data_IF_165233225044
#
_entry.id   IF_165233225044
#
_cell.length_a   1.000
_cell.length_b   1.000
_cell.length_c   1.000
_cell.angle_alpha   90.00
_cell.angle_beta   90.00
_cell.angle_gamma   90.00
#
_symmetry.space_group_name_H-M   'P 1'
#
loop_
_entity.id
_entity.type
_entity.pdbx_description
1 polymer ?
#
# COMPACT_ATOMS: atom_id res chain seq x y z
N UNK A 1 82.54 -6.59 8.22
CA UNK A 1 81.26 -6.69 7.37
C UNK A 1 80.02 -6.66 8.39
N UNK A 2 79.01 -5.37 8.10
CA UNK A 2 78.30 -4.52 8.99
C UNK A 2 77.54 -4.84 8.35
N UNK A 3 75.82 -5.49 8.87
CA UNK A 3 74.70 -5.86 7.59
C UNK A 3 73.82 -4.71 8.21
N UNK A 4 73.18 -3.80 7.46
CA UNK A 4 72.40 -2.81 7.49
C UNK A 4 70.73 -3.34 7.61
N UNK A 5 70.35 -3.69 8.68
CA UNK A 5 69.29 -3.94 8.89
C UNK A 5 67.76 -3.17 8.47
N UNK A 6 67.34 -3.08 7.13
CA UNK A 6 66.23 -2.07 6.78
C UNK A 6 64.88 -2.94 7.24
N UNK A 7 64.53 -1.92 8.44
CA UNK A 7 62.63 -1.89 8.65
C UNK A 7 61.75 -1.38 8.26
N UNK A 8 61.01 -2.07 7.55
CA UNK A 8 59.91 -1.65 6.29
C UNK A 8 58.69 -1.50 7.15
N UNK A 9 58.25 -0.46 7.54
CA UNK A 9 57.24 -0.18 8.33
C UNK A 9 55.45 -0.59 7.03
N UNK A 10 54.93 -1.24 7.84
CA UNK A 10 53.49 -1.19 6.98
C UNK A 10 52.64 -0.83 7.82
N UNK A 11 51.85 0.46 6.33
CA UNK A 11 51.07 1.15 7.12
C UNK A 11 49.74 0.58 6.40
N UNK A 12 48.88 0.47 7.41
CA UNK A 12 47.25 -0.12 6.92
C UNK A 12 46.41 0.44 5.83
N UNK A 13 46.28 0.13 4.81
CA UNK A 13 45.35 0.47 4.05
C UNK A 13 44.15 0.42 4.54
N UNK A 14 43.38 1.83 4.63
CA UNK A 14 41.85 1.96 4.60
C UNK A 14 41.09 1.74 3.29
N UNK A 15 40.38 0.62 3.29
CA UNK A 15 39.45 0.75 2.22
C UNK A 15 38.52 1.54 2.58
N UNK A 16 38.21 2.36 0.96
CA UNK A 16 37.13 3.07 1.09
C UNK A 16 36.01 2.34 0.89
N UNK A 17 34.70 2.26 1.68
CA UNK A 17 33.64 1.46 1.33
C UNK A 17 32.96 2.34 0.11
N UNK A 18 32.93 1.66 -1.34
CA UNK A 18 32.37 2.49 -2.47
C UNK A 18 31.03 2.52 -2.16
N UNK A 19 30.48 3.34 -1.69
CA UNK A 19 28.96 3.55 -2.41
C UNK A 19 28.07 2.64 -3.71
N UNK A 20 27.68 1.50 -3.68
CA UNK A 20 27.30 0.67 -4.26
C UNK A 20 25.58 1.20 -5.21
N UNK A 21 25.57 2.00 -5.93
CA UNK A 21 24.19 2.18 -6.11
C UNK A 21 24.07 0.93 -7.28
N UNK A 22 23.22 -0.22 -5.99
CA UNK A 22 22.48 -1.24 -7.02
C UNK A 22 21.14 -0.87 -7.27
N UNK A 23 21.12 -0.92 -8.36
CA UNK A 23 19.54 -0.56 -9.09
C UNK A 23 18.34 -1.02 -7.89
N UNK A 24 17.29 -0.52 -7.76
CA UNK A 24 16.21 -0.94 -7.35
C UNK A 24 15.48 -1.47 -8.76
N UNK A 25 15.11 -2.98 -8.54
CA UNK A 25 14.38 -3.18 -9.89
C UNK A 25 13.32 -3.17 -9.62
N UNK A 26 13.05 -1.82 -10.29
CA UNK A 26 11.38 -1.71 -10.69
C UNK A 26 11.08 -2.26 -11.82
N UNK A 27 10.04 -3.20 -11.75
CA UNK A 27 9.68 -3.75 -13.24
C UNK A 27 8.23 -2.68 -13.24
N UNK A 28 9.10 -1.31 -13.96
CA UNK A 28 8.62 -0.23 -14.67
C UNK A 28 9.72 -0.12 -15.45
N UNK A 29 9.79 -0.06 -17.09
CA UNK A 29 10.34 0.09 -17.73
C UNK A 29 11.55 1.65 -17.60
N UNK A 30 12.47 1.82 -16.42
CA UNK A 30 13.48 2.75 -16.48
C UNK A 30 14.05 3.04 -17.79
N UNK A 31 14.00 2.79 -18.67
CA UNK A 31 14.27 3.74 -20.18
C UNK A 31 13.03 4.15 -20.59
N UNK A 32 12.25 3.76 -20.44
CA UNK A 32 10.87 4.94 -21.18
C UNK A 32 10.67 4.31 -22.39
N UNK A 33 9.46 4.62 -23.22
CA UNK A 33 9.75 3.90 -24.81
C UNK A 33 10.45 4.46 -25.66
N UNK A 34 10.78 4.02 -26.37
CA UNK A 34 11.79 4.37 -27.23
C UNK A 34 11.36 5.24 -28.64
N UNK A 35 9.97 4.92 -29.21
CA UNK A 35 9.32 5.38 -30.07
C UNK A 35 8.34 6.42 -29.65
N UNK A 36 8.25 6.93 -28.16
CA UNK A 36 7.58 7.86 -27.92
C UNK A 36 8.29 9.24 -27.82
N UNK A 37 10.17 9.31 -28.08
CA UNK A 37 11.01 10.35 -27.80
C UNK A 37 10.32 11.36 -28.95
N UNK A 38 10.20 12.63 -28.56
CA UNK A 38 9.64 13.76 -29.44
C UNK A 38 8.13 13.55 -30.16
N UNK A 39 7.70 12.52 -29.52
CA UNK A 39 6.28 12.25 -29.63
C UNK A 39 5.21 13.39 -28.39
N UNK A 40 4.02 13.80 -29.27
CA UNK A 40 3.21 15.06 -28.27
C UNK A 40 2.42 14.57 -27.52
N UNK A 41 2.70 13.06 -27.31
CA UNK A 41 1.94 12.38 -25.61
C UNK A 41 3.12 11.90 -25.30
N UNK A 42 4.58 12.09 -25.22
CA UNK A 42 5.42 12.16 -24.83
C UNK A 42 5.80 11.71 -23.17
N UNK A 43 5.40 12.77 -22.79
CA UNK A 43 5.66 13.13 -21.19
C UNK A 43 4.19 12.56 -20.13
N UNK A 44 2.72 12.48 -21.18
CA UNK A 44 1.72 11.71 -20.30
C UNK A 44 2.13 10.26 -20.02
N UNK A 45 2.58 9.67 -21.46
CA UNK A 45 2.63 8.36 -21.70
C UNK A 45 3.70 7.86 -20.86
N UNK A 46 4.84 8.55 -20.43
CA UNK A 46 5.66 8.41 -19.67
C UNK A 46 5.45 8.70 -18.28
N UNK A 47 4.00 9.63 -17.77
CA UNK A 47 3.76 9.53 -16.55
C UNK A 47 2.99 8.55 -16.42
N UNK A 48 1.96 7.79 -17.11
CA UNK A 48 1.38 6.69 -17.25
C UNK A 48 2.04 5.21 -16.58
N UNK A 49 3.11 5.55 -17.22
CA UNK A 49 4.23 4.00 -17.86
C UNK A 49 5.37 4.22 -16.11
N UNK A 50 5.16 5.19 -15.59
CA UNK A 50 5.77 5.30 -14.12
C UNK A 50 4.55 5.14 -13.33
N UNK A 51 3.46 5.54 -13.30
CA UNK A 51 2.38 5.06 -12.95
C UNK A 51 2.30 3.61 -12.46
N UNK A 52 2.31 2.88 -13.36
CA UNK A 52 2.42 1.68 -13.82
C UNK A 52 0.26 1.53 -14.02
N UNK A 53 0.31 2.40 -14.78
CA UNK A 53 -1.37 2.44 -15.37
C UNK A 53 -1.52 2.33 -16.95
N UNK A 54 -0.12 2.10 -17.49
CA UNK A 54 0.13 1.34 -18.81
C UNK A 54 0.89 0.47 -19.17
N UNK A 55 1.06 -0.52 -19.93
CA UNK A 55 1.70 -1.08 -20.73
C UNK A 55 2.35 -0.83 -22.04
N UNK A 56 3.59 -0.94 -22.38
CA UNK A 56 3.88 -1.24 -23.93
C UNK A 56 3.93 -2.79 -24.93
N UNK A 57 3.48 -2.54 -25.76
CA UNK A 57 3.31 -3.47 -26.92
C UNK A 57 4.62 -4.67 -26.89
N UNK A 58 5.31 -4.13 -26.43
CA UNK A 58 6.79 -4.37 -26.10
C UNK A 58 7.38 -4.15 -25.25
N UNK A 59 8.60 -4.36 -24.31
CA UNK A 59 9.53 -4.00 -23.29
C UNK A 59 9.42 -2.31 -23.85
N UNK A 60 10.28 -2.26 -25.03
CA UNK A 60 10.78 -0.35 -25.22
C UNK A 60 10.03 0.16 -26.09
N UNK A 61 9.14 -0.52 -26.78
CA UNK A 61 8.01 -0.05 -27.74
C UNK A 61 6.32 0.51 -26.97
N UNK A 62 6.11 1.33 -27.08
CA UNK A 62 4.54 1.78 -26.65
C UNK A 62 3.97 1.88 -28.04
N UNK A 63 4.07 2.05 -29.08
CA UNK A 63 3.21 2.54 -30.59
C UNK A 63 2.34 3.36 -30.39
N UNK A 64 2.46 4.76 -29.92
CA UNK A 64 1.62 5.97 -29.84
C UNK A 64 0.52 6.01 -30.96
N UNK A 65 1.18 5.76 -32.33
CA UNK A 65 0.18 6.42 -33.31
C UNK A 65 -0.97 4.82 -33.81
N UNK A 66 -0.41 3.56 -33.26
CA UNK A 66 -1.51 2.58 -33.43
C UNK A 66 -2.94 3.00 -32.72
N UNK A 67 -3.71 2.12 -33.61
CA UNK A 67 -4.95 2.36 -33.19
C UNK A 67 -5.42 1.46 -31.75
N UNK A 68 -6.00 1.74 -31.05
CA UNK A 68 -6.32 1.43 -29.92
C UNK A 68 -7.47 0.29 -30.13
N UNK A 69 -7.25 -1.03 -29.38
CA UNK A 69 -8.42 -1.90 -29.35
C UNK A 69 -9.38 -1.83 -28.40
N UNK A 70 -10.65 -2.39 -28.23
CA UNK A 70 -11.70 -2.31 -27.23
C UNK A 70 -11.50 -2.77 -25.79
N UNK A 71 -10.76 -4.08 -26.11
CA UNK A 71 -9.55 -4.62 -24.96
C UNK A 71 -9.05 -4.24 -24.44
N UNK A 72 -7.69 -3.49 -25.33
CA UNK A 72 -6.93 -2.64 -24.27
C UNK A 72 -7.40 -1.36 -23.72
N UNK A 73 -8.60 -0.72 -24.44
CA UNK A 73 -9.06 0.45 -23.62
C UNK A 73 -9.88 0.06 -22.42
N UNK A 74 -10.37 -1.28 -22.19
CA UNK A 74 -10.58 -1.65 -20.69
C UNK A 74 -9.97 -1.99 -20.31
N UNK A 75 -8.25 -2.34 -20.51
CA UNK A 75 -7.28 -2.67 -19.54
C UNK A 75 -7.38 -1.47 -19.33
N UNK A 76 -6.90 -0.62 -19.91
CA UNK A 76 -5.97 0.47 -19.35
C UNK A 76 -7.32 1.28 -18.43
N UNK A 77 -8.24 1.37 -18.35
CA UNK A 77 -9.26 2.11 -18.07
C UNK A 77 -9.65 1.02 -16.54
N UNK A 78 -9.65 0.02 -16.70
CA UNK A 78 -9.65 -1.38 -15.07
C UNK A 78 -8.44 -0.63 -14.38
N UNK A 79 -7.21 -0.73 -14.89
CA UNK A 79 -6.00 -0.20 -14.03
C UNK A 79 -5.77 1.02 -13.70
N UNK A 80 -6.26 1.71 -14.42
CA UNK A 80 -6.26 3.32 -13.64
C UNK A 80 -7.56 3.39 -12.48
N UNK A 81 -8.60 2.43 -12.52
CA UNK A 81 -9.50 2.94 -11.70
C UNK A 81 -9.53 1.44 -10.88
N UNK A 82 -9.11 0.75 -10.71
CA UNK A 82 -8.32 -0.36 -9.59
C UNK A 82 -9.88 -0.74 -9.57
N UNK A 83 -10.89 -1.55 -10.81
CA UNK A 83 -11.85 -2.01 -11.20
C UNK A 83 -11.41 -3.54 -10.76
N UNK A 84 -12.39 -4.10 -9.70
CA UNK A 84 -12.25 -5.35 -9.55
C UNK A 84 -13.36 -6.61 -9.25
N UNK A 85 -14.73 -6.00 -9.38
CA UNK A 85 -15.71 -6.46 -9.75
C UNK A 85 -15.76 -7.29 -11.05
N UNK A 86 -16.16 -8.83 -11.09
CA UNK A 86 -16.43 -8.86 -12.52
C UNK A 86 -18.50 -9.68 -12.67
N UNK A 87 -17.94 -9.58 -13.93
CA UNK A 87 -19.91 -10.13 -14.45
C UNK A 87 -19.27 -11.10 -15.32
N UNK A 88 -20.79 -12.15 -15.62
CA UNK A 88 -20.87 -13.21 -16.33
C UNK A 88 -20.60 -12.54 -18.02
N UNK A 89 -19.97 -13.40 -18.61
CA UNK A 89 -19.44 -13.14 -19.85
C UNK A 89 -20.45 -14.13 -20.83
N UNK A 90 -21.12 -13.18 -21.77
CA UNK A 90 -22.41 -14.26 -22.50
C UNK A 90 -21.75 -13.78 -23.98
N UNK A 91 -21.22 -13.23 -24.28
CA UNK A 91 -20.36 -12.98 -25.76
C UNK A 91 -19.44 -13.83 -26.41
N UNK A 92 -19.95 -14.06 -27.67
CA UNK A 92 -19.80 -15.05 -28.40
C UNK A 92 -18.49 -14.94 -29.32
N UNK A 93 -17.66 -13.68 -28.84
CA UNK A 93 -16.64 -13.56 -29.34
C UNK A 93 -15.31 -13.68 -27.78
N UNK A 94 -15.84 -13.55 -26.99
CA UNK A 94 -14.83 -13.51 -25.58
C UNK A 94 -14.79 -14.48 -25.08
N UNK A 95 -13.35 -15.92 -25.37
CA UNK A 95 -13.40 -16.98 -24.82
C UNK A 95 -12.45 -16.91 -23.18
N UNK A 96 -13.09 -17.30 -21.71
CA UNK A 96 -12.16 -17.88 -21.06
C UNK A 96 -10.84 -17.90 -20.68
N UNK A 97 -10.21 -18.16 -21.93
CA UNK A 97 -8.69 -18.19 -22.34
C UNK A 97 -8.53 -17.27 -22.46
N UNK A 98 -8.92 -15.98 -23.05
CA UNK A 98 -7.88 -14.58 -23.54
C UNK A 98 -7.74 -13.90 -22.62
N UNK A 99 -6.42 -13.23 -22.74
CA UNK A 99 -6.01 -11.99 -21.88
C UNK A 99 -6.83 -10.91 -21.47
N UNK A 100 -7.77 -11.12 -22.86
CA UNK A 100 -8.85 -9.74 -21.90
C UNK A 100 -10.04 -10.15 -21.44
N UNK A 101 -10.19 -11.32 -21.38
CA UNK A 101 -11.42 -11.80 -20.52
C UNK A 101 -11.73 -11.61 -19.51
N UNK A 102 -11.18 -11.40 -18.83
CA UNK A 102 -11.27 -10.84 -16.85
C UNK A 102 -11.73 -8.86 -17.56
N UNK A 103 -10.63 -8.36 -18.47
CA UNK A 103 -11.09 -7.01 -18.52
C UNK A 103 -11.94 -6.96 -19.24
N UNK A 104 -12.68 -7.63 -19.79
CA UNK A 104 -14.08 -7.58 -20.20
C UNK A 104 -14.84 -7.25 -19.48
N UNK A 105 -14.96 -8.96 -18.65
CA UNK A 105 -15.80 -8.74 -17.16
C UNK A 105 -15.93 -7.74 -16.58
N UNK A 106 -14.89 -7.05 -15.97
CA UNK A 106 -14.63 -5.81 -15.28
C UNK A 106 -15.13 -4.93 -16.17
N UNK A 107 -15.22 -4.24 -17.23
CA UNK A 107 -15.79 -3.25 -18.05
C UNK A 107 -17.55 -3.31 -18.58
N UNK A 108 -17.49 -4.90 -18.21
CA UNK A 108 -19.67 -5.02 -17.96
C UNK A 108 -19.52 -4.55 -16.96
N UNK A 109 -19.02 -4.97 -16.10
CA UNK A 109 -19.76 -5.28 -14.58
C UNK A 109 -19.69 -3.65 -14.00
N UNK A 110 -18.63 -2.67 -14.27
CA UNK A 110 -18.41 -1.25 -14.03
C UNK A 110 -19.75 -0.88 -14.92
N UNK A 111 -20.55 -1.23 -15.93
CA UNK A 111 -21.32 -0.81 -16.69
C UNK A 111 -21.25 0.51 -17.77
N UNK A 112 -19.33 0.87 -17.80
CA UNK A 112 -18.99 1.77 -19.11
C UNK A 112 -18.68 0.99 -20.34
N UNK A 113 -18.34 -0.27 -20.16
CA UNK A 113 -18.54 -1.25 -21.80
C UNK A 113 -19.73 -1.68 -21.72
N UNK A 114 -20.24 -1.87 -23.07
CA UNK A 114 -21.54 -3.02 -23.54
C UNK A 114 -21.01 -3.51 -25.26
N UNK A 115 -21.65 -5.15 -25.30
CA UNK A 115 -21.28 -5.42 -26.53
C UNK A 115 -22.58 -4.86 -27.63
N UNK A 116 -22.63 -5.18 -28.95
CA UNK A 116 -23.40 -5.13 -30.21
C UNK A 116 -24.26 -5.67 -29.40
N UNK A 117 -25.62 -5.56 -30.71
CA UNK A 117 -26.68 -6.04 -30.91
C UNK A 117 -26.95 -7.41 -31.23
N UNK A 118 -25.45 -7.83 -32.17
CA UNK A 118 -25.51 -9.58 -32.62
C UNK A 118 -25.03 -10.19 -31.36
N UNK A 119 -24.64 -9.56 -30.41
CA UNK A 119 -24.18 -10.76 -29.67
C UNK A 119 -22.48 -10.77 -29.20
N UNK A 120 -21.69 -9.78 -30.15
CA UNK A 120 -20.54 -9.23 -29.46
C UNK A 120 -19.56 -8.91 -28.88
N UNK A 121 -18.55 -8.65 -28.62
CA UNK A 121 -17.87 -7.77 -28.22
C UNK A 121 -16.98 -6.84 -29.14
N UNK A 122 -16.20 -7.77 -29.66
CA UNK A 122 -15.38 -7.50 -30.67
C UNK A 122 -13.89 -7.01 -29.76
N UNK A 123 -13.69 -7.54 -29.00
CA UNK A 123 -12.28 -7.05 -27.94
C UNK A 123 -11.02 -6.40 -28.92
N UNK A 124 -10.90 -7.32 -30.17
CA UNK A 124 -9.72 -6.54 -30.72
C UNK A 124 -10.10 -5.72 -31.88
N UNK A 125 -10.92 -4.93 -31.98
CA UNK A 125 -11.72 -4.15 -33.00
C UNK A 125 -11.15 -2.55 -32.41
N UNK A 126 -10.91 -2.17 -33.45
CA UNK A 126 -10.36 -0.56 -33.29
C UNK A 126 -11.89 0.39 -32.93
N UNK A 127 -11.17 1.33 -31.84
CA UNK A 127 -12.75 2.43 -31.25
C UNK A 127 -12.24 3.28 -32.08
N UNK A 128 -13.64 3.80 -32.65
CA UNK A 128 -13.56 5.16 -32.89
C UNK A 128 -14.14 6.09 -31.31
N UNK A 129 -13.80 7.16 -31.87
CA UNK A 129 -14.06 8.81 -31.27
C UNK A 129 -15.08 8.59 -30.79
N UNK A 130 -16.52 8.39 -31.47
CA UNK A 130 -17.52 8.66 -31.22
C UNK A 130 -17.80 7.49 -29.81
N UNK A 131 -17.30 6.32 -30.13
CA UNK A 131 -17.17 5.28 -29.27
C UNK A 131 -16.14 5.19 -27.96
N UNK A 132 -15.22 5.42 -27.78
CA UNK A 132 -14.73 6.27 -26.92
C UNK A 132 -15.59 7.49 -26.09
N UNK A 133 -16.00 8.67 -26.40
CA UNK A 133 -17.24 9.65 -25.96
C UNK A 133 -18.34 8.79 -25.20
N UNK A 134 -19.00 8.15 -25.74
CA UNK A 134 -19.73 7.03 -25.30
C UNK A 134 -19.62 6.69 -23.90
N UNK A 135 -18.16 5.94 -24.04
CA UNK A 135 -17.40 5.19 -23.33
C UNK A 135 -17.45 5.80 -21.45
N UNK A 136 -16.55 7.00 -21.99
CA UNK A 136 -16.23 7.91 -21.08
C UNK A 136 -17.43 8.70 -20.46
N UNK A 137 -18.06 9.31 -21.08
CA UNK A 137 -19.56 9.77 -20.62
C UNK A 137 -20.17 8.70 -19.52
N UNK A 138 -20.17 7.24 -19.97
CA UNK A 138 -21.04 6.42 -18.89
C UNK A 138 -19.78 5.85 -17.87
N UNK A 139 -18.63 6.00 -18.16
CA UNK A 139 -17.61 6.01 -16.80
C UNK A 139 -18.02 7.01 -15.88
N UNK A 140 -18.02 8.09 -16.39
CA UNK A 140 -17.86 9.26 -15.19
C UNK A 140 -19.50 9.83 -14.91
N UNK A 141 -20.26 8.84 -15.35
CA UNK A 141 -22.02 9.05 -15.20
C UNK A 141 -22.11 10.29 -15.78
N UNK A 142 -21.79 11.66 -16.35
CA UNK A 142 -22.15 12.81 -17.36
C UNK A 142 -23.31 12.70 -18.05
N UNK A 143 -24.34 13.47 -17.99
CA UNK A 143 -25.90 13.63 -18.62
C UNK A 143 -25.11 13.72 -19.83
N UNK A 144 -26.00 13.60 -20.86
CA UNK A 144 -25.86 13.44 -22.08
C UNK A 144 -26.28 14.72 -22.80
N UNK A 145 -25.47 15.73 -23.88
CA UNK A 145 -25.70 17.14 -23.95
C UNK A 145 -25.52 17.18 -25.48
N UNK A 146 -26.43 17.43 -26.12
CA UNK A 146 -26.22 18.19 -27.18
C UNK A 146 -24.90 19.26 -27.34
N UNK A 147 -24.55 18.81 -28.74
CA UNK A 147 -22.55 19.38 -29.10
C UNK A 147 -23.48 20.27 -29.69
N UNK A 148 -22.23 21.51 -28.88
CA UNK A 148 -22.37 22.78 -29.60
C UNK A 148 -22.33 22.95 -31.23
N UNK A 149 -23.28 24.06 -31.70
CA UNK A 149 -22.96 23.94 -33.29
C UNK A 149 -21.70 24.14 -34.04
N UNK A 150 -20.53 24.01 -33.38
CA UNK A 150 -18.97 24.49 -33.60
C UNK A 150 -18.20 23.09 -34.58
N UNK A 151 -19.50 21.54 -34.09
CA UNK A 151 -18.50 21.18 -35.01
C UNK A 151 -19.81 20.17 -36.06
N UNK A 152 -19.07 20.30 -37.33
CA UNK A 152 -20.21 20.40 -38.50
C UNK A 152 -20.57 18.88 -38.72
N UNK A 153 -19.48 17.94 -38.28
CA UNK A 153 -19.62 16.70 -38.46
C UNK A 153 -20.24 15.98 -37.47
N UNK A 154 -20.26 16.27 -36.14
CA UNK A 154 -21.06 15.26 -35.15
C UNK A 154 -22.45 15.75 -35.66
N UNK A 155 -22.84 16.80 -36.31
CA UNK A 155 -24.67 16.93 -36.90
C UNK A 155 -24.97 16.13 -37.64
N UNK A 156 -23.96 15.13 -38.12
CA UNK A 156 -24.42 13.71 -38.86
C UNK A 156 -23.83 12.76 -38.09
N UNK A 157 -23.43 12.38 -37.49
CA UNK A 157 -22.83 11.52 -36.56
C UNK A 157 -24.11 10.81 -36.09
N UNK A 158 -24.22 9.67 -35.93
CA UNK A 158 -25.41 8.79 -35.31
C UNK A 158 -26.19 9.42 -33.75
N UNK A 159 -26.96 9.31 -34.00
CA UNK A 159 -27.96 9.99 -32.67
C UNK A 159 -27.57 9.49 -31.28
N UNK A 160 -27.18 8.04 -31.27
CA UNK A 160 -26.75 7.57 -29.94
C UNK A 160 -24.86 7.77 -29.39
N UNK A 161 -24.36 8.84 -30.49
CA UNK A 161 -23.36 9.02 -30.14
C UNK A 161 -23.27 10.47 -29.72
N UNK A 162 -24.10 11.39 -30.40
CA UNK A 162 -24.11 12.76 -30.74
C UNK A 162 -24.23 13.57 -29.24
N UNK A 163 -24.62 13.05 -28.23
CA UNK A 163 -25.33 13.85 -26.78
C UNK A 163 -23.65 13.27 -25.62
N UNK A 164 -23.27 11.85 -26.06
CA UNK A 164 -22.17 11.52 -25.43
C UNK A 164 -20.71 12.60 -25.90
N UNK A 165 -20.99 13.57 -27.46
CA UNK A 165 -19.42 13.83 -28.02
C UNK A 165 -19.92 15.44 -27.49
N UNK A 166 -20.76 15.70 -26.98
CA UNK A 166 -20.73 17.23 -27.10
C UNK A 166 -21.12 16.99 -25.39
N UNK A 167 -21.19 15.81 -24.36
CA UNK A 167 -20.77 16.11 -23.29
C UNK A 167 -19.73 15.97 -22.42
N UNK A 168 -18.64 15.06 -22.85
CA UNK A 168 -17.38 14.89 -23.07
C UNK A 168 -16.65 16.04 -23.58
N UNK A 169 -16.77 17.10 -24.66
CA UNK A 169 -16.31 18.40 -25.20
C UNK A 169 -16.62 19.51 -23.88
N UNK A 170 -18.09 19.54 -23.59
CA UNK A 170 -18.22 20.32 -22.39
C UNK A 170 -17.45 20.03 -21.30
N UNK A 171 -17.17 18.71 -20.54
CA UNK A 171 -16.56 18.58 -19.70
C UNK A 171 -14.82 18.99 -19.83
N UNK A 172 -14.31 18.81 -21.39
CA UNK A 172 -12.96 19.49 -21.44
C UNK A 172 -12.35 18.12 -21.19
N UNK A 173 -13.11 17.26 -21.34
CA UNK A 173 -12.17 15.54 -22.07
C UNK A 173 -11.83 15.60 -23.14
N UNK A 174 -12.77 15.56 -24.39
CA UNK A 174 -12.35 15.60 -25.49
C UNK A 174 -12.51 16.84 -26.05
N UNK A 175 -11.60 17.04 -26.98
CA UNK A 175 -11.64 18.18 -28.39
C UNK A 175 -11.61 17.68 -29.51
N UNK A 176 -11.90 18.31 -30.23
CA UNK A 176 -11.63 17.95 -32.03
C UNK A 176 -10.46 17.74 -32.78
N UNK A 177 -9.98 17.25 -33.76
CA UNK A 177 -8.75 17.12 -34.15
C UNK A 177 -8.45 18.06 -35.33
N UNK A 178 -9.47 19.13 -35.48
CA UNK A 178 -9.29 20.48 -36.31
C UNK A 178 -10.61 21.11 -36.24
N UNK A 179 -10.21 22.40 -36.73
CA UNK A 179 -11.18 23.31 -36.36
C UNK A 179 -12.61 22.91 -37.40
N UNK A 180 -13.38 22.91 -36.16
CA UNK A 180 -14.79 22.54 -36.98
C UNK A 180 -15.06 21.00 -36.90
N UNK A 181 -13.93 20.23 -36.66
CA UNK A 181 -13.85 18.47 -36.98
C UNK A 181 -13.74 17.90 -35.56
N UNK A 182 -14.81 16.81 -35.38
CA UNK A 182 -14.59 16.16 -34.33
C UNK A 182 -13.95 14.54 -34.68
N UNK A 183 -14.58 14.57 -35.86
CA UNK A 183 -13.67 13.15 -36.57
C UNK A 183 -14.14 12.04 -35.89
N UNK A 184 -15.75 12.10 -35.69
CA UNK A 184 -16.54 10.81 -34.87
C UNK A 184 -15.77 9.26 -35.25
N UNK A 185 -15.98 9.17 -36.62
CA UNK A 185 -15.79 7.39 -36.89
C UNK A 185 -14.33 7.30 -37.03
N UNK A 186 -13.23 8.43 -36.60
CA UNK A 186 -11.72 7.76 -37.09
C UNK A 186 -11.33 7.00 -35.49
N UNK A 187 -10.43 5.77 -35.90
CA UNK A 187 -10.05 5.13 -34.91
C UNK A 187 -9.07 6.18 -34.02
N UNK A 188 -9.31 5.42 -32.94
CA UNK A 188 -8.54 6.69 -31.49
C UNK A 188 -6.94 5.78 -31.76
N UNK A 189 -5.84 6.61 -31.32
CA UNK A 189 -4.56 5.76 -31.43
C UNK A 189 -4.38 5.67 -29.39
N UNK A 190 -3.78 5.00 -29.39
CA UNK A 190 -3.03 4.54 -27.90
C UNK A 190 -2.75 5.81 -27.41
N UNK A 191 -2.07 7.19 -27.67
CA UNK A 191 -1.53 7.81 -27.59
C UNK A 191 -2.68 9.05 -27.03
N UNK A 192 -3.42 8.91 -28.34
CA UNK A 192 -4.70 10.02 -27.86
C UNK A 192 -5.78 9.32 -26.60
N UNK A 193 -5.70 8.07 -26.55
CA UNK A 193 -6.52 7.59 -25.08
C UNK A 193 -6.16 7.18 -23.95
N UNK A 194 -4.58 7.37 -24.02
CA UNK A 194 -3.59 7.42 -22.52
C UNK A 194 -3.80 9.41 -22.25
N UNK A 195 -4.13 10.14 -23.51
CA UNK A 195 -3.92 11.49 -22.93
C UNK A 195 -5.55 12.03 -22.67
N UNK A 196 -6.27 11.31 -23.18
CA UNK A 196 -7.87 11.65 -22.75
C UNK A 196 -8.03 11.11 -21.22
N UNK A 197 -7.49 9.46 -21.12
CA UNK A 197 -7.41 8.95 -19.52
C UNK A 197 -7.25 10.12 -18.82
N UNK A 198 -6.00 10.93 -18.79
CA UNK A 198 -5.09 11.49 -18.44
C UNK A 198 -6.02 12.43 -17.62
N UNK A 199 -7.04 13.06 -18.44
CA UNK A 199 -7.32 14.43 -18.58
C UNK A 199 -8.25 13.69 -17.36
N UNK A 200 -8.69 12.97 -16.88
CA UNK A 200 -9.52 12.13 -15.77
C UNK A 200 -9.23 11.53 -14.89
N UNK A 201 -8.12 10.99 -14.86
CA UNK A 201 -7.24 9.94 -14.21
C UNK A 201 -7.35 10.80 -12.35
N UNK A 202 -7.21 11.89 -12.18
CA UNK A 202 -8.16 12.29 -11.11
C UNK A 202 -9.41 11.60 -10.26
N UNK A 203 -10.66 11.59 -11.60
CA UNK A 203 -11.24 10.81 -11.39
C UNK A 203 -12.18 10.09 -11.31
N UNK A 204 -10.71 8.78 -11.99
CA UNK A 204 -10.93 7.21 -12.36
C UNK A 204 -10.19 6.78 -10.99
N UNK A 205 -8.99 7.60 -10.29
CA UNK A 205 -8.45 7.24 -8.95
C UNK A 205 -9.29 7.25 -8.15
N UNK A 206 -10.31 6.50 -7.99
CA UNK A 206 -10.89 6.47 -6.38
C UNK A 206 -9.74 6.22 -5.39
N UNK A 207 -9.63 6.83 -4.30
CA UNK A 207 -8.82 7.02 -3.64
C UNK A 207 -7.44 5.82 -3.34
N UNK A 208 -8.14 4.46 -4.14
CA UNK A 208 -6.99 3.12 -4.16
C UNK A 208 -6.41 3.45 -5.49
N UNK A 209 -5.72 4.20 -5.49
CA UNK A 209 -4.49 3.48 -6.54
C UNK A 209 -4.23 2.69 -7.05
N UNK A 210 -3.39 1.34 -8.14
CA UNK A 210 -2.88 0.91 -8.04
C UNK A 210 -1.47 1.04 -7.39
N UNK A 211 -1.34 0.45 -6.07
CA UNK A 211 -0.01 0.83 -5.00
C UNK A 211 0.93 0.75 -5.71
N UNK A 212 1.82 1.93 -6.25
CA UNK A 212 2.78 2.32 -6.69
C UNK A 212 3.91 1.28 -5.14
N UNK A 213 4.31 -0.05 -5.48
CA UNK A 213 5.26 -0.30 -4.59
C UNK A 213 6.63 -0.84 -5.18
N UNK A 214 6.89 -0.32 -4.39
CA UNK A 214 8.55 -0.17 -3.87
C UNK A 214 9.17 -1.27 -3.13
N UNK A 215 9.72 -2.62 -3.53
CA UNK A 215 10.16 -3.83 -2.97
C UNK A 215 11.90 -3.63 -2.55
N UNK A 216 11.69 -4.16 -1.90
CA UNK A 216 13.47 -4.13 -1.28
C UNK A 216 13.32 -5.88 -1.01
N UNK A 217 13.78 -5.69 -1.73
CA UNK A 217 14.20 -8.12 -1.48
C UNK A 217 15.30 -7.97 -1.17
N UNK A 218 16.72 -7.62 -0.86
CA UNK A 218 18.11 -7.64 -0.88
C UNK A 218 18.18 -7.51 0.68
N UNK A 219 19.08 -7.72 0.89
CA UNK A 219 19.66 -6.75 2.28
C UNK A 219 20.80 -5.72 1.98
N UNK A 220 20.31 -4.76 2.62
CA UNK A 220 21.17 -3.44 2.32
C UNK A 220 20.13 -1.92 2.90
N UNK A 221 21.14 -0.99 2.80
CA UNK A 221 20.90 0.19 3.20
C UNK A 221 20.00 1.21 2.44
N UNK A 222 18.38 1.37 2.31
CA UNK A 222 17.78 1.91 1.24
C UNK A 222 17.27 3.67 1.72
N UNK A 223 17.44 4.45 0.70
CA UNK A 223 17.07 5.81 1.11
C UNK A 223 18.52 6.77 1.49
N UNK A 224 18.89 7.97 1.37
CA UNK A 224 20.09 8.79 1.45
C UNK A 224 19.74 9.82 2.92
N UNK A 225 20.87 10.68 2.91
CA UNK A 225 20.71 11.31 3.94
C UNK A 225 19.88 12.61 3.92
N UNK A 226 19.15 12.29 2.44
CA UNK A 226 18.40 13.57 2.10
C UNK A 226 16.77 12.67 2.09
N UNK A 227 15.66 13.53 2.67
CA UNK A 227 14.43 12.38 2.82
C UNK A 227 14.20 12.49 1.43
N UNK A 228 13.53 11.59 1.07
CA UNK A 228 12.70 11.18 -0.07
C UNK A 228 11.48 11.01 0.36
N UNK A 229 10.02 11.24 -0.82
CA UNK A 229 8.65 10.16 -0.60
C UNK A 229 8.57 9.30 -1.79
N UNK A 230 8.07 8.36 -1.49
CA UNK A 230 7.47 7.16 -2.39
C UNK A 230 5.91 7.18 -2.10
N UNK A 231 5.58 7.81 -3.49
CA UNK A 231 3.96 7.97 -3.36
C UNK A 231 3.15 7.03 -3.37
N UNK A 232 3.42 5.71 -3.05
CA UNK A 232 2.63 4.61 -2.94
C UNK A 232 3.23 4.04 -1.81
N UNK A 233 3.25 2.39 -1.61
CA UNK A 233 3.42 1.47 -0.46
C UNK A 233 4.82 0.89 -0.92
N UNK A 234 5.01 0.31 0.56
CA UNK A 234 6.85 -0.29 0.52
C UNK A 234 7.12 -1.38 0.93
N UNK A 235 7.07 -2.53 0.35
CA UNK A 235 7.91 -3.57 0.52
C UNK A 235 8.90 -4.28 0.95
N UNK A 236 9.24 -4.89 2.25
CA UNK A 236 10.53 -5.39 2.59
C UNK A 236 10.27 -6.60 2.61
N UNK A 237 11.16 -7.25 1.52
CA UNK A 237 11.28 -8.45 1.54
C UNK A 237 12.29 -9.68 1.98
N UNK A 238 13.43 -8.52 2.10
CA UNK A 238 14.89 -9.36 2.61
C UNK A 238 15.31 -8.81 4.08
N UNK A 239 15.56 -9.80 4.48
CA UNK A 239 16.32 -9.69 6.20
C UNK A 239 17.50 -8.44 5.87
N UNK A 240 18.02 -7.98 6.93
CA UNK A 240 18.92 -7.11 7.06
C UNK A 240 18.65 -5.42 6.19
N UNK A 241 17.70 -5.11 5.96
CA UNK A 241 17.21 -4.05 5.11
C UNK A 241 17.15 -2.85 6.54
N UNK A 242 17.99 -2.13 6.22
CA UNK A 242 17.76 -0.89 6.71
C UNK A 242 17.00 0.63 5.68
N UNK A 243 15.84 1.32 6.10
CA UNK A 243 14.79 2.09 5.03
C UNK A 243 15.49 3.33 5.84
N UNK A 244 16.08 4.62 5.35
CA UNK A 244 16.16 5.29 6.24
C UNK A 244 15.66 6.96 5.41
N UNK A 245 15.09 7.34 6.10
CA UNK A 245 15.02 9.22 5.65
C UNK A 245 13.66 9.09 4.91
N UNK A 246 12.29 8.27 4.88
CA UNK A 246 11.81 7.76 3.85
C UNK A 246 10.58 8.10 4.22
N UNK A 247 9.73 8.95 3.28
CA UNK A 247 8.36 9.55 3.85
C UNK A 247 7.74 8.25 2.53
N UNK A 248 6.67 7.29 3.34
CA UNK A 248 6.11 6.03 2.48
C UNK A 248 4.35 6.51 2.61
N UNK A 249 4.19 7.25 1.17
CA UNK A 249 2.45 7.77 1.25
C UNK A 249 1.60 6.78 1.38
N UNK A 250 1.72 5.37 0.98
CA UNK A 250 0.50 4.37 1.29
C UNK A 250 1.47 3.59 2.10
N UNK A 251 1.05 1.81 2.32
CA UNK A 251 1.11 1.20 3.24
C UNK A 251 2.83 0.90 3.07
N UNK A 252 3.23 0.09 4.43
CA UNK A 252 4.55 -0.23 4.42
C UNK A 252 4.35 -2.25 4.95
N UNK A 253 4.56 -3.30 4.15
CA UNK A 253 4.65 -4.32 4.58
C UNK A 253 6.20 -4.71 5.02
N UNK A 254 6.82 -5.45 5.86
CA UNK A 254 7.53 -6.17 6.58
C UNK A 254 7.19 -7.83 6.37
N UNK A 255 7.56 -8.79 5.10
CA UNK A 255 7.02 -9.51 4.87
C UNK A 255 7.67 -10.74 5.43
N UNK A 256 6.76 -11.78 5.61
CA UNK A 256 7.19 -13.26 5.81
C UNK A 256 8.38 -13.87 5.18
N UNK A 257 8.76 -12.92 4.03
CA UNK A 257 10.16 -13.67 3.51
C UNK A 257 11.55 -12.87 4.84
N UNK A 258 11.50 -11.84 5.23
CA UNK A 258 12.56 -11.95 6.41
C UNK A 258 12.63 -12.44 6.68
N UNK A 259 11.86 -13.89 7.60
CA UNK A 259 11.94 -14.95 8.49
C UNK A 259 12.18 -14.46 9.70
N UNK A 260 13.23 -15.03 9.96
CA UNK A 260 13.97 -14.28 11.65
C UNK A 260 15.22 -13.34 11.70
N UNK A 261 15.21 -12.45 10.12
CA UNK A 261 15.84 -11.36 10.17
C UNK A 261 15.93 -10.37 10.62
N UNK A 262 16.86 -9.10 10.61
CA UNK A 262 16.50 -7.84 11.05
C UNK A 262 16.05 -6.73 10.15
N UNK A 263 15.19 -5.89 10.71
CA UNK A 263 14.62 -4.87 9.64
C UNK A 263 15.04 -3.01 10.80
N UNK A 264 15.63 -2.74 9.88
CA UNK A 264 15.59 -0.98 10.77
C UNK A 264 14.97 -0.18 9.72
N UNK A 265 13.90 0.86 10.31
CA UNK A 265 13.11 1.74 9.80
C UNK A 265 14.02 3.05 10.91
N UNK A 266 14.79 4.14 10.09
CA UNK A 266 15.13 5.34 10.61
C UNK A 266 14.83 6.53 10.21
N UNK A 267 14.22 7.14 10.69
CA UNK A 267 13.57 8.60 10.32
C UNK A 267 12.56 8.12 9.26
N UNK A 268 12.13 6.58 8.99
CA UNK A 268 10.89 7.04 8.40
C UNK A 268 8.99 7.70 8.74
N UNK A 269 8.66 7.61 7.71
CA UNK A 269 7.22 8.36 7.83
C UNK A 269 6.04 7.59 7.30
N UNK A 270 5.18 6.88 8.05
CA UNK A 270 4.54 6.09 6.98
C UNK A 270 2.95 6.63 7.19
N UNK A 271 2.49 6.68 6.46
CA UNK A 271 0.76 7.73 6.06
C UNK A 271 0.05 6.37 6.41
N UNK A 272 0.38 5.49 5.95
CA UNK A 272 -0.67 4.07 5.47
C UNK A 272 -0.27 3.54 6.62
N UNK A 273 -0.80 2.01 6.51
CA UNK A 273 -1.12 1.14 7.85
C UNK A 273 0.35 0.06 7.70
N UNK A 274 1.04 0.16 8.49
CA UNK A 274 2.22 -1.01 8.72
C UNK A 274 2.01 -2.22 9.01
N UNK A 275 2.36 -3.03 8.31
CA UNK A 275 2.32 -4.94 8.33
C UNK A 275 3.67 -5.18 8.66
N UNK A 276 3.89 -5.89 9.38
CA UNK A 276 4.68 -6.61 10.15
C UNK A 276 4.60 -8.40 10.42
N UNK A 277 5.35 -9.07 9.48
CA UNK A 277 4.81 -10.43 9.62
C UNK A 277 6.09 -11.04 9.12
N UNK A 278 7.30 -10.29 9.01
CA UNK A 278 8.56 -11.24 9.44
C UNK A 278 9.41 -10.32 10.49
N UNK A 279 10.38 -11.07 10.59
CA UNK A 279 11.59 -10.40 11.91
C UNK A 279 11.42 -11.77 13.35
N UNK A 280 12.96 -11.87 13.74
CA UNK A 280 13.56 -12.64 14.67
C UNK A 280 12.72 -12.02 16.49
N UNK A 281 13.49 -12.88 17.14
CA UNK A 281 13.14 -12.47 18.38
C UNK A 281 14.61 -11.17 19.07
N UNK A 282 15.31 -11.11 18.16
CA UNK A 282 16.01 -9.47 18.39
C UNK A 282 15.46 -8.55 17.11
N UNK A 283 14.61 -8.53 16.38
CA UNK A 283 14.49 -7.76 14.99
C UNK A 283 14.01 -6.52 15.20
N UNK A 284 13.09 -5.98 14.13
CA UNK A 284 12.16 -4.74 13.50
C UNK A 284 12.83 -3.54 14.54
N UNK A 285 13.74 -2.95 14.35
CA UNK A 285 13.59 -1.66 14.83
C UNK A 285 13.40 -0.45 14.45
N UNK A 286 12.68 0.40 15.00
CA UNK A 286 11.74 1.69 14.76
C UNK A 286 12.51 2.58 15.90
N UNK A 287 13.20 3.51 15.08
CA UNK A 287 14.26 4.57 14.96
C UNK A 287 14.03 5.75 14.59
N UNK A 288 13.71 6.72 15.64
CA UNK A 288 12.97 8.19 15.13
C UNK A 288 11.96 8.33 13.40
N UNK A 289 11.11 7.52 14.12
CA UNK A 289 10.29 6.90 13.15
C UNK A 289 8.61 6.97 13.39
N UNK A 290 7.76 7.93 12.33
CA UNK A 290 6.50 7.84 12.70
C UNK A 290 5.73 7.04 11.96
N UNK A 291 5.15 5.79 12.60
CA UNK A 291 4.07 4.86 12.11
C UNK A 291 2.26 5.11 12.09
N UNK A 292 1.63 4.84 11.16
CA UNK A 292 -0.16 5.40 11.24
C UNK A 292 -0.12 3.92 12.22
N UNK A 293 -1.03 2.96 11.28
CA UNK A 293 -1.66 2.07 12.48
C UNK A 293 -0.47 0.77 12.44
N UNK A 294 0.17 -0.17 13.07
CA UNK A 294 0.49 -0.86 13.57
C UNK A 294 -0.06 -2.62 13.65
N UNK A 295 -0.03 -3.42 12.03
CA UNK A 295 -0.09 -4.52 12.39
C UNK A 295 0.96 -5.29 12.66
N UNK A 296 1.11 -6.69 13.75
CA UNK A 296 2.53 -7.59 14.23
C UNK A 296 1.54 -9.02 13.82
N UNK A 297 1.77 -9.90 13.09
CA UNK A 297 1.32 -10.72 12.43
C UNK A 297 1.85 -11.62 11.65
N UNK A 298 2.84 -11.86 12.33
CA UNK A 298 4.21 -13.15 12.21
C UNK A 298 3.27 -14.21 12.07
N UNK A 299 3.77 -15.42 11.25
CA UNK A 299 2.97 -16.66 10.90
C UNK A 299 4.31 -17.50 11.79
N UNK A 300 3.91 -18.35 12.55
CA UNK A 300 5.42 -19.15 12.96
C UNK A 300 6.19 -18.67 13.67
N UNK A 301 5.72 -17.72 14.63
CA UNK A 301 7.39 -17.73 15.91
C UNK A 301 6.99 -16.90 16.66
N UNK A 302 7.70 -16.19 18.07
CA UNK A 302 7.56 -14.56 18.32
C UNK A 302 8.45 -13.93 17.24
N UNK A 303 8.00 -12.77 17.70
CA UNK A 303 8.65 -11.49 17.07
C UNK A 303 8.94 -9.91 17.83
N UNK A 304 10.26 -9.80 17.99
CA UNK A 304 10.22 -8.53 18.76
C UNK A 304 9.98 -6.91 17.93
N UNK A 305 9.51 -6.91 18.36
CA UNK A 305 9.15 -4.41 17.98
C UNK A 305 10.23 -3.69 18.75
N UNK A 306 10.85 -2.84 18.31
CA UNK A 306 11.79 -1.96 19.17
C UNK A 306 11.30 -0.64 18.93
N UNK A 307 10.62 0.31 19.69
CA UNK A 307 10.47 1.56 19.13
C UNK A 307 11.44 2.45 20.50
N UNK A 308 12.50 3.52 19.96
CA UNK A 308 13.29 4.14 20.65
C UNK A 308 12.22 5.44 20.73
N UNK A 309 13.04 6.53 21.90
CA UNK A 309 12.55 7.64 22.20
C UNK A 309 12.08 8.65 21.50
N UNK A 310 12.30 8.88 20.14
CA UNK A 310 11.68 9.60 19.08
C UNK A 310 10.56 9.04 18.22
N UNK A 311 10.26 7.67 18.13
CA UNK A 311 9.49 7.17 17.33
C UNK A 311 8.04 7.01 18.08
N UNK A 312 7.00 7.01 16.69
CA UNK A 312 5.79 7.03 16.77
C UNK A 312 4.98 5.72 16.33
N UNK A 313 4.12 5.48 17.14
CA UNK A 313 2.80 4.32 16.34
C UNK A 313 1.30 5.28 16.92
N UNK A 314 0.79 4.99 16.47
CA UNK A 314 -0.93 5.75 16.47
C UNK A 314 -1.64 4.43 17.38
N UNK A 315 -1.60 3.04 16.79
CA UNK A 315 -1.71 2.21 16.96
C UNK A 315 -1.03 1.28 16.49
N UNK A 316 -0.68 0.20 18.08
CA UNK A 316 -0.29 -1.62 17.64
C UNK A 316 -1.23 -2.55 17.89
N UNK A 317 -1.58 -3.21 16.66
CA UNK A 317 -2.61 -4.17 16.82
C UNK A 317 -1.55 -5.41 16.56
N UNK A 318 -1.74 -6.38 17.96
CA UNK A 318 -1.18 -7.81 17.86
C UNK A 318 -1.96 -8.99 17.68
N UNK A 319 -1.67 -9.49 16.57
CA UNK A 319 -2.64 -10.68 16.08
C UNK A 319 -1.57 -11.95 15.83
N UNK A 320 0.11 -12.15 16.73
CA UNK A 320 1.02 -13.12 16.85
C UNK A 320 1.77 -12.64 18.02
N UNK A 321 2.19 -14.16 18.54
CA UNK A 321 3.37 -13.72 19.80
C UNK A 321 4.56 -12.52 19.50
N UNK A 322 4.64 -12.04 20.50
CA UNK A 322 5.33 -10.69 20.12
C UNK A 322 5.89 -10.10 21.52
N UNK A 323 6.94 -9.75 21.47
CA UNK A 323 7.52 -8.31 22.39
C UNK A 323 7.56 -7.41 21.92
N UNK A 324 6.89 -6.45 22.48
CA UNK A 324 6.85 -4.72 22.12
C UNK A 324 7.92 -4.13 23.30
N UNK A 325 8.97 -3.90 22.97
CA UNK A 325 9.73 -2.57 23.38
C UNK A 325 9.49 -1.38 23.47
N UNK A 326 9.03 -0.26 24.21
CA UNK A 326 8.33 1.21 23.84
C UNK A 326 9.65 1.97 24.72
N UNK A 327 10.46 3.11 24.72
CA UNK A 327 11.52 3.43 24.85
C UNK A 327 10.49 4.68 25.90
N UNK A 328 11.40 4.91 26.98
CA UNK A 328 10.79 6.27 27.53
C UNK A 328 10.75 7.59 26.48
N UNK A 329 9.49 8.06 26.34
CA UNK A 329 9.56 9.13 25.41
C UNK A 329 8.72 8.73 24.57
N UNK A 330 9.08 7.35 23.97
CA UNK A 330 8.45 7.48 22.52
C UNK A 330 6.76 7.39 22.58
N UNK A 331 5.97 7.42 21.38
CA UNK A 331 4.28 7.90 21.55
C UNK A 331 3.76 6.54 20.79
N UNK A 332 3.52 5.20 21.79
CA UNK A 332 3.29 4.46 21.28
C UNK A 332 1.60 4.35 21.60
N UNK A 333 1.04 4.50 20.71
CA UNK A 333 -0.66 4.88 21.63
C UNK A 333 -1.22 3.52 22.22
N UNK A 334 -2.35 3.08 21.95
CA UNK A 334 -3.29 1.84 21.95
C UNK A 334 -2.26 0.61 21.43
N UNK A 335 -2.12 -0.11 22.36
CA UNK A 335 -1.46 -1.58 21.65
C UNK A 335 -2.59 -2.45 22.34
N UNK A 336 -3.46 -2.78 21.19
CA UNK A 336 -4.33 -4.35 20.95
C UNK A 336 -3.77 -5.83 20.95
N UNK A 337 -4.08 -6.23 21.89
CA UNK A 337 -4.22 -8.20 21.67
C UNK A 337 -5.10 -8.37 20.83
N UNK A 338 -5.45 -8.13 19.47
CA UNK A 338 -6.51 -8.20 19.18
C UNK A 338 -7.20 -9.93 19.18
N UNK A 339 -8.80 -9.79 18.60
CA UNK A 339 -9.24 -11.14 19.33
C UNK A 339 -8.69 -11.81 18.10
N UNK A 340 -8.13 -12.09 16.58
CA UNK A 340 -6.92 -12.57 15.83
C UNK A 340 -6.19 -13.44 16.50
N UNK A 341 -5.60 -13.14 17.76
CA UNK A 341 -4.05 -13.75 18.52
C UNK A 341 -4.91 -14.97 18.59
N UNK A 342 -3.87 -16.06 18.50
CA UNK A 342 -4.44 -17.40 18.81
C UNK A 342 -4.51 -17.38 20.03
N UNK A 343 -5.02 -18.51 20.35
CA UNK A 343 -5.30 -18.68 22.20
C UNK A 343 -4.07 -19.34 22.75
N UNK A 344 -3.60 -18.80 24.03
CA UNK A 344 -2.65 -19.34 24.66
C UNK A 344 -1.61 -18.30 23.93
N UNK A 345 -1.58 -17.02 23.50
CA UNK A 345 -0.35 -16.88 22.96
C UNK A 345 0.29 -15.74 24.00
N UNK A 346 1.56 -15.45 23.90
CA UNK A 346 1.96 -15.16 24.82
C UNK A 346 2.93 -13.57 24.05
N UNK A 347 2.80 -12.43 24.66
CA UNK A 347 2.38 -11.29 24.79
C UNK A 347 3.64 -10.61 25.63
N UNK A 348 4.24 -9.88 25.57
CA UNK A 348 5.92 -9.08 26.04
C UNK A 348 5.39 -7.67 26.06
N UNK A 349 5.14 -6.68 26.87
CA UNK A 349 5.47 -5.31 27.23
C UNK A 349 6.37 -5.09 27.99
N UNK A 350 7.28 -4.27 27.19
CA UNK A 350 8.35 -3.54 28.24
C UNK A 350 8.42 -1.92 27.99
N UNK A 351 8.57 -0.93 28.66
CA UNK A 351 8.26 0.19 28.75
C UNK A 351 7.22 0.99 29.08
N UNK A 352 6.73 2.24 28.14
CA UNK A 352 5.94 3.01 28.56
C UNK A 352 4.99 2.73 27.40
N UNK A 353 3.55 2.71 27.67
CA UNK A 353 2.29 2.57 26.89
C UNK A 353 1.39 3.63 27.47
N UNK A 354 0.73 4.37 26.43
CA UNK A 354 -0.57 5.26 27.15
C UNK A 354 -1.64 3.64 27.40
N UNK A 355 -1.92 3.29 26.48
CA UNK A 355 -3.28 2.16 26.61
C UNK A 355 -3.18 0.66 25.85
N UNK A 356 -3.15 -0.10 26.86
CA UNK A 356 -3.37 -1.43 26.43
C UNK A 356 -4.42 -2.18 26.18
N UNK A 357 -5.26 -2.63 25.41
CA UNK A 357 -6.10 -3.45 25.45
C UNK A 357 -6.43 -5.01 25.27
N UNK A 358 -6.69 -5.93 26.43
CA UNK A 358 -6.48 -7.02 25.81
C UNK A 358 -7.95 -7.30 25.19
N UNK A 359 -8.01 -8.10 24.25
CA UNK A 359 -8.90 -8.14 23.22
C UNK A 359 -9.04 -9.93 23.24
N UNK A 360 -8.67 -10.38 23.01
CA UNK A 360 -8.10 -12.23 22.94
C UNK A 360 -7.87 -12.81 24.15
N UNK A 361 -8.65 -14.30 23.95
CA UNK A 361 -9.42 -15.00 24.91
C UNK A 361 -7.78 -15.93 24.67
N UNK A 362 -7.44 -16.21 26.53
CA UNK A 362 -6.23 -17.56 26.86
C UNK A 362 -5.31 -16.57 26.19
N UNK A 363 -5.20 -15.24 26.12
CA UNK A 363 -3.65 -14.58 25.97
C UNK A 363 -3.13 -14.19 27.02
N UNK A 364 -1.64 -14.20 27.64
CA UNK A 364 -0.69 -14.38 28.34
C UNK A 364 -0.33 -12.80 28.40
N UNK A 365 -0.46 -11.76 29.02
CA UNK A 365 0.32 -10.38 28.95
C UNK A 365 1.50 -10.51 29.74
N UNK A 366 2.45 -10.19 29.79
CA UNK A 366 3.65 -10.13 30.57
C UNK A 366 4.17 -8.96 30.66
N UNK A 367 4.37 -8.30 31.88
CA UNK A 367 5.32 -6.79 31.54
C UNK A 367 7.22 -7.29 32.80
N UNK A 368 7.41 -7.11 32.54
CA UNK A 368 9.21 -7.04 33.09
C UNK A 368 8.88 -5.97 33.70
N UNK A 369 9.01 -4.92 33.19
CA UNK A 369 9.47 -3.64 33.74
C UNK A 369 8.43 -2.47 32.99
N UNK A 370 8.35 -1.38 33.52
CA UNK A 370 7.43 -0.25 32.69
C UNK A 370 6.78 0.36 33.24
N UNK A 371 5.48 1.03 32.69
CA UNK A 371 4.48 1.60 32.89
C UNK A 371 3.38 1.85 31.77
N UNK A 372 2.63 1.06 32.32
CA UNK A 372 0.97 1.52 31.34
C UNK A 372 -0.12 2.00 32.20
N UNK A 373 -0.42 3.51 31.10
CA UNK A 373 -1.56 3.81 31.62
C UNK A 373 -2.74 3.65 32.02
N UNK A 374 -3.54 2.85 30.91
CA UNK A 374 -4.47 2.15 31.40
C UNK A 374 -4.42 0.90 30.68
N UNK A 375 -4.64 0.03 31.50
CA UNK A 375 -4.59 -1.66 31.03
C UNK A 375 -6.19 -2.33 31.01
N UNK A 376 -7.17 -2.22 29.93
CA UNK A 376 -8.42 -3.13 29.81
C UNK A 376 -8.18 -4.35 29.79
N UNK A 377 -8.69 -5.23 30.23
CA UNK A 377 -8.88 -6.89 30.27
C UNK A 377 -10.73 -6.71 29.29
N UNK A 378 -11.00 -6.87 28.31
CA UNK A 378 -12.08 -6.44 27.69
C UNK A 378 -12.96 -7.95 27.71
N UNK A 379 -14.24 -7.60 27.93
CA UNK A 379 -15.15 -8.90 27.76
C UNK A 379 -14.82 -10.15 27.28
N UNK A 380 -14.74 -9.82 26.26
CA UNK A 380 -14.12 -11.15 25.07
C UNK A 380 -12.71 -11.74 25.53
N UNK A 381 -12.19 -10.67 26.25
CA UNK A 381 -10.94 -11.62 27.24
C UNK A 381 -10.71 -12.96 27.85
N UNK A 382 -11.71 -13.74 27.70
CA UNK A 382 -12.15 -14.58 28.80
C UNK A 382 -10.90 -15.86 28.78
N UNK A 383 -10.16 -15.75 30.27
CA UNK A 383 -9.42 -16.48 30.70
C UNK A 383 -7.98 -16.04 30.50
N UNK A 384 -7.79 -14.99 30.10
CA UNK A 384 -6.41 -14.13 29.16
C UNK A 384 -5.93 -13.93 30.93
N UNK A 385 -4.55 -13.75 31.02
CA UNK A 385 -4.04 -13.49 32.02
C UNK A 385 -2.84 -12.72 32.06
N UNK A 386 -2.48 -11.79 32.69
CA UNK A 386 -1.59 -10.70 33.04
C UNK A 386 -0.70 -10.87 34.36
N UNK A 387 0.30 -11.05 33.80
CA UNK A 387 1.60 -11.33 34.62
C UNK A 387 2.79 -9.66 34.86
N UNK A 388 2.27 -8.98 36.15
CA UNK A 388 3.01 -7.54 36.19
C UNK A 388 4.68 -8.22 37.32
N UNK A 389 5.61 -7.82 36.35
CA UNK A 389 7.30 -7.79 37.03
C UNK A 389 7.05 -6.77 37.80
N UNK A 390 8.10 -7.08 38.71
CA UNK A 390 8.31 -6.36 40.09
C UNK A 390 8.27 -4.91 40.01
N UNK A 391 9.00 -4.43 38.68
CA UNK A 391 9.63 -2.96 37.77
C UNK A 391 8.60 -2.31 37.16
N UNK A 392 7.12 -3.37 36.99
CA UNK A 392 6.01 -2.27 36.44
C UNK A 392 4.70 -1.86 37.17
N UNK A 393 4.16 -0.72 36.22
CA UNK A 393 3.11 -0.04 37.29
C UNK A 393 1.85 0.38 35.75
N UNK A 394 1.04 -0.24 36.72
CA UNK A 394 -0.14 0.14 35.80
C UNK A 394 -1.05 1.23 36.62
N UNK A 395 -1.16 2.36 36.20
CA UNK A 395 -1.79 3.57 36.88
C UNK A 395 -3.46 2.94 36.89
N UNK A 396 -3.88 2.80 35.81
CA UNK A 396 -5.55 1.87 35.56
C UNK A 396 -5.85 0.90 35.31
N UNK A 397 -6.19 0.18 35.79
CA UNK A 397 -6.54 -1.45 35.75
C UNK A 397 -7.95 -1.45 35.28
N UNK A 398 -8.42 -2.04 34.38
CA UNK A 398 -10.17 -2.35 34.19
C UNK A 398 -10.11 -4.06 33.96
N UNK A 399 -10.88 -4.58 34.29
CA UNK A 399 -11.37 -5.72 34.39
C UNK A 399 -12.61 -6.16 34.13
N UNK A 400 -13.36 -6.16 32.56
CA UNK A 400 -14.41 -6.38 32.03
C UNK A 400 -14.47 -7.87 31.68
N UNK A 401 -13.71 -8.74 32.09
CA UNK A 401 -13.66 -10.24 31.86
C UNK A 401 -12.68 -11.29 33.15
N UNK A 402 -13.58 -11.75 33.13
CA UNK A 402 -12.62 -13.09 34.11
C UNK A 402 -11.34 -13.55 33.51
N UNK A 403 -10.57 -12.60 34.60
CA UNK A 403 -8.81 -12.97 34.47
C UNK A 403 -7.95 -13.00 35.56
N UNK A 404 -6.52 -13.05 35.68
CA UNK A 404 -5.63 -13.26 36.31
C UNK A 404 -5.15 -12.64 36.34
N UNK A 405 -4.49 -11.09 37.16
CA UNK A 405 -3.29 -10.45 37.78
C UNK A 405 -2.72 -10.69 38.59
N UNK A 406 -1.58 -11.22 38.72
CA UNK A 406 -0.57 -11.95 39.25
C UNK A 406 0.57 -11.15 38.84
N UNK A 407 2.00 -11.43 39.78
CA UNK A 407 3.36 -10.67 40.25
C UNK A 407 3.22 -9.94 41.25
N UNK A 408 4.64 -9.00 41.14
CA UNK A 408 4.97 -7.85 42.15
C UNK A 408 4.89 -6.65 41.66
N UNK A 409 4.26 -6.68 40.47
CA UNK A 409 4.19 -5.14 39.82
C UNK A 409 3.06 -4.23 40.85
N UNK A 410 2.77 -2.91 40.40
CA UNK A 410 2.28 -1.77 41.04
C UNK A 410 1.19 -1.87 40.09
N UNK A 411 -0.43 -2.31 41.24
CA UNK A 411 -1.59 -0.93 40.26
C UNK A 411 -2.07 -0.14 41.46
N UNK A 412 -2.23 1.14 40.35
CA UNK A 412 -2.46 2.42 41.45
C UNK A 412 -4.10 2.31 41.64
N UNK A 413 -5.03 2.12 40.55
CA UNK A 413 -6.56 1.92 40.29
C UNK A 413 -6.71 0.82 40.16
N UNK A 414 -8.19 -0.02 40.29
CA UNK A 414 -8.29 -0.80 39.53
C UNK A 414 -10.02 -1.17 39.46
N UNK A 415 -10.55 -0.77 38.52
CA UNK A 415 -11.80 -1.06 38.23
C UNK A 415 -12.05 -2.80 37.73
N UNK A 416 -13.42 -3.84 38.81
CA UNK A 416 -12.95 -4.68 38.46
C UNK A 416 -14.69 -5.38 38.35
N UNK A 417 -15.27 -5.25 37.21
CA UNK A 417 -16.50 -5.36 36.49
C UNK A 417 -17.12 -7.23 36.24
N UNK A 418 -15.85 -7.43 36.54
CA UNK A 418 -16.55 -9.19 36.01
C UNK A 418 -15.84 -10.30 37.34
N UNK A 419 -16.88 -10.72 37.37
CA UNK A 419 -16.56 -11.93 38.64
C UNK A 419 -15.80 -13.63 37.93
N UNK A 420 -14.95 -13.85 38.81
CA UNK A 420 -13.81 -14.80 38.59
C UNK A 420 -12.37 -13.90 38.62
N UNK A 421 -12.42 -12.67 38.32
CA UNK A 421 -11.28 -11.75 38.09
C UNK A 421 -10.37 -11.92 39.65
N UNK A 422 -9.25 -12.14 39.53
CA UNK A 422 -8.45 -12.10 40.81
C UNK A 422 -7.27 -10.91 40.29
N UNK A 423 -6.41 -10.49 41.39
CA UNK A 423 -5.10 -9.48 41.48
C UNK A 423 -4.31 -10.24 42.61
N UNK A 424 -2.79 -10.62 42.96
CA UNK A 424 -2.16 -11.22 43.45
C UNK A 424 -1.92 -9.84 44.47
N UNK A 425 -1.78 -8.89 43.94
CA UNK A 425 -1.21 -7.76 44.77
C UNK A 425 -2.50 -6.54 44.96
N UNK A 426 -2.64 -5.88 45.83
CA UNK A 426 -4.13 -5.45 46.39
C UNK A 426 -4.07 -3.69 45.93
N UNK A 427 -4.38 -3.17 44.85
CA UNK A 427 -4.23 -1.35 44.47
C UNK A 427 -4.45 -0.67 45.34
N UNK A 428 -4.00 0.71 44.76
CA UNK A 428 -3.73 1.29 45.72
C UNK A 428 -5.59 2.06 46.10
N UNK A 429 -6.15 1.93 44.91
CA UNK A 429 -7.46 2.71 45.06
C UNK A 429 -8.21 1.53 44.15
N UNK A 430 -9.59 0.97 44.79
CA UNK A 430 -10.44 0.29 43.81
C UNK A 430 -11.87 0.97 44.15
#
# INVERSE_FOLDING_TARGET
MAIVLTMVMLVPYMAHAQETGANASVNANAGGFVDTKGHWAEETIAKWSGLGLVKGQSVDRFNPNASITRAELAALINQAAGMDEEAAIAFTDVASGKWYYIEVAKAIAAGYMQGYADGTFKPEAAISRQELAVLIMRLLGIEEQEPAATYADVANAPAWSRGAIGAVIEAGIMSGKSEGQFSPLTPTTRAEAVVILDRIVDKLVSPVAPALTVTYDEAGTYGGETPETIEGSVVIGAADVVLKNTTVAGDLTITKAVGEGDVRLNGVTVHGRTLIQGGGANSIHIENSSLGEVEVNKQGGAIRVVFDAASKATQVTLASPAKIEAAEGSQVGEVALGTGLPSGSEIVLEGSFERVVVGAQQAKLTTDKGTIGELQVSKDAKGSKVELGKDSKVKQLTLDSGAAVSGEGAVEKAAINAEGSTLAKKPGEV
#
